data_IF_629110894458
#
_entry.id   IF_629110894458
#
_cell.length_a   1.000
_cell.length_b   1.000
_cell.length_c   1.000
_cell.angle_alpha   90.00
_cell.angle_beta   90.00
_cell.angle_gamma   90.00
#
_symmetry.space_group_name_H-M   'P 1'
#
loop_
_entity.id
_entity.type
_entity.pdbx_description
1 polymer ?
#
# COMPACT_ATOMS: atom_id res chain seq x y z
N UNK A 1 -21.50 8.41 -23.68
CA UNK A 1 -21.08 9.51 -24.30
C UNK A 1 -22.03 10.56 -23.22
N UNK A 2 -21.37 11.18 -22.36
CA UNK A 2 -21.70 12.14 -21.81
C UNK A 2 -20.80 13.23 -21.29
N UNK A 3 -19.70 13.49 -22.13
CA UNK A 3 -18.50 14.54 -21.52
C UNK A 3 -18.64 15.47 -22.45
N UNK A 4 -19.23 15.93 -23.33
CA UNK A 4 -19.06 16.95 -24.57
C UNK A 4 -20.47 18.33 -24.06
N UNK A 5 -21.08 18.43 -23.03
CA UNK A 5 -21.92 19.05 -22.94
C UNK A 5 -21.16 20.34 -22.70
N UNK A 6 -20.72 20.37 -20.91
CA UNK A 6 -20.61 20.61 -19.72
C UNK A 6 -19.41 22.00 -20.62
N UNK A 7 -18.20 21.63 -21.46
CA UNK A 7 -17.47 22.66 -21.70
C UNK A 7 -17.80 23.40 -22.63
N UNK A 8 -18.56 23.56 -23.12
CA UNK A 8 -19.44 24.37 -24.35
C UNK A 8 -19.69 24.99 -23.82
N UNK A 9 -20.93 25.12 -22.64
CA UNK A 9 -21.30 26.10 -21.48
C UNK A 9 -21.34 27.16 -21.32
N UNK A 10 -19.84 27.06 -20.17
CA UNK A 10 -18.66 27.38 -19.82
C UNK A 10 -18.06 28.53 -20.38
N UNK A 11 -17.48 28.15 -22.01
CA UNK A 11 -16.62 28.66 -22.51
C UNK A 11 -17.99 30.27 -23.30
N UNK A 12 -19.07 29.90 -23.47
CA UNK A 12 -20.06 30.44 -23.92
C UNK A 12 -20.54 32.22 -22.57
N UNK A 13 -20.89 31.51 -21.41
CA UNK A 13 -21.06 32.56 -20.67
C UNK A 13 -20.04 33.39 -20.43
N UNK A 14 -18.78 33.23 -20.62
CA UNK A 14 -17.52 34.12 -20.30
C UNK A 14 -17.28 35.08 -21.40
N UNK A 15 -17.54 34.51 -22.74
CA UNK A 15 -17.97 35.26 -23.93
C UNK A 15 -18.80 36.41 -23.57
N UNK A 16 -20.10 35.95 -23.32
CA UNK A 16 -21.58 36.79 -22.71
C UNK A 16 -20.50 37.94 -21.60
N UNK A 17 -19.80 37.58 -20.73
CA UNK A 17 -19.57 38.41 -19.81
C UNK A 17 -18.68 40.01 -20.53
N UNK A 18 -17.96 39.69 -21.65
CA UNK A 18 -17.04 40.51 -22.47
C UNK A 18 -18.08 41.36 -22.97
N UNK A 19 -18.53 40.56 -23.92
CA UNK A 19 -19.69 41.86 -24.69
C UNK A 19 -20.61 42.18 -24.02
N UNK A 20 -21.09 42.13 -22.71
CA UNK A 20 -21.81 43.25 -22.04
C UNK A 20 -21.13 44.20 -20.99
N UNK A 21 -19.97 43.91 -20.76
CA UNK A 21 -18.82 44.87 -20.48
C UNK A 21 -18.64 45.91 -21.79
N UNK A 22 -18.12 45.58 -22.76
CA UNK A 22 -18.44 46.49 -24.17
C UNK A 22 -19.43 47.07 -24.39
N UNK A 23 -20.78 46.28 -24.34
CA UNK A 23 -21.76 47.57 -24.67
C UNK A 23 -21.96 48.13 -23.61
N UNK A 24 -21.99 48.55 -22.59
CA UNK A 24 -22.12 49.23 -21.64
C UNK A 24 -20.67 50.60 -21.72
N UNK A 25 -19.91 50.58 -21.73
CA UNK A 25 -18.72 51.30 -22.11
C UNK A 25 -19.08 51.85 -23.60
N UNK A 26 -19.57 51.39 -24.35
CA UNK A 26 -19.83 52.25 -25.81
C UNK A 26 -21.32 53.12 -25.22
N UNK A 27 -22.29 52.34 -24.83
CA UNK A 27 -24.01 53.28 -24.94
C UNK A 27 -23.24 54.56 -23.50
N UNK A 28 -22.22 54.45 -22.38
CA UNK A 28 -21.82 55.39 -21.65
C UNK A 28 -21.28 56.76 -22.86
N UNK A 29 -20.47 56.36 -23.64
CA UNK A 29 -19.74 57.37 -24.57
C UNK A 29 -20.46 57.95 -25.26
N UNK A 30 -21.57 57.40 -25.77
CA UNK A 30 -22.81 57.62 -26.76
C UNK A 30 -23.56 59.10 -26.39
N UNK A 31 -23.73 58.61 -24.85
CA UNK A 31 -24.69 59.15 -23.95
C UNK A 31 -24.49 60.28 -23.35
N UNK A 32 -22.75 60.81 -23.20
CA UNK A 32 -22.08 61.61 -22.66
C UNK A 32 -22.09 62.80 -24.01
N UNK A 33 -21.79 62.02 -25.33
CA UNK A 33 -21.48 62.76 -26.23
C UNK A 33 -23.05 63.71 -26.88
N UNK A 34 -24.23 62.76 -27.01
CA UNK A 34 -25.65 63.50 -26.97
C UNK A 34 -26.10 64.55 -26.16
N UNK A 35 -25.28 64.57 -24.75
CA UNK A 35 -25.60 65.42 -23.61
C UNK A 35 -24.64 66.91 -23.71
N UNK A 36 -23.12 66.84 -24.17
CA UNK A 36 -22.67 67.83 -24.91
C UNK A 36 -22.98 68.50 -25.92
N UNK A 37 -23.33 67.68 -27.11
CA UNK A 37 -23.98 68.11 -28.21
C UNK A 37 -25.37 68.57 -27.73
N UNK A 38 -25.55 68.71 -26.92
CA UNK A 38 -27.39 69.43 -26.84
C UNK A 38 -27.31 70.32 -26.39
N UNK A 39 -25.87 71.01 -25.24
CA UNK A 39 -25.96 71.47 -24.05
C UNK A 39 -24.20 73.01 -24.43
N UNK A 40 -24.36 73.25 -25.56
CA UNK A 40 -23.22 73.98 -26.23
C UNK A 40 -23.58 75.11 -26.34
N UNK A 41 -25.14 75.34 -26.80
CA UNK A 41 -25.80 76.52 -26.75
C UNK A 41 -26.21 77.33 -26.09
N UNK A 42 -25.65 77.23 -24.56
CA UNK A 42 -26.35 77.83 -22.99
C UNK A 42 -24.68 77.72 -22.32
N UNK A 43 -24.51 78.94 -22.06
CA UNK A 43 -23.53 79.73 -21.34
C UNK A 43 -23.45 79.20 -19.94
N UNK A 44 -24.32 78.68 -19.39
CA UNK A 44 -24.63 77.66 -17.97
C UNK A 44 -24.22 76.76 -17.84
N UNK A 45 -24.33 76.25 -18.44
CA UNK A 45 -23.37 74.27 -18.84
C UNK A 45 -21.96 74.71 -18.68
N UNK A 46 -21.01 75.48 -18.77
CA UNK A 46 -19.61 75.99 -18.70
C UNK A 46 -19.53 76.01 -17.40
N UNK A 47 -20.69 76.77 -16.49
CA UNK A 47 -20.21 76.98 -14.94
C UNK A 47 -20.59 75.39 -14.59
N UNK A 48 -21.51 75.19 -14.71
CA UNK A 48 -21.69 73.51 -14.19
C UNK A 48 -20.64 72.67 -14.19
N UNK A 49 -20.01 72.11 -15.69
CA UNK A 49 -18.86 71.39 -15.75
C UNK A 49 -18.10 71.87 -15.09
N UNK A 50 -17.36 73.15 -15.26
CA UNK A 50 -16.57 73.47 -14.19
C UNK A 50 -16.65 73.18 -13.07
N UNK A 51 -17.63 73.74 -12.09
CA UNK A 51 -17.76 73.20 -10.85
C UNK A 51 -18.02 71.51 -10.67
N UNK A 52 -18.57 70.76 -11.29
CA UNK A 52 -18.66 69.09 -11.26
C UNK A 52 -16.75 69.06 -11.77
N UNK A 53 -16.03 69.15 -12.80
CA UNK A 53 -14.94 69.06 -12.55
C UNK A 53 -13.82 68.83 -11.51
N UNK A 54 -13.87 70.50 -10.74
CA UNK A 54 -13.66 70.63 -9.64
C UNK A 54 -13.83 69.54 -8.52
N UNK A 55 -15.05 69.43 -7.81
CA UNK A 55 -15.54 68.33 -7.17
C UNK A 55 -14.40 66.58 -7.91
N UNK A 56 -14.70 66.69 -8.65
CA UNK A 56 -14.42 65.48 -9.71
C UNK A 56 -13.09 65.13 -9.18
N UNK A 57 -11.95 66.31 -9.29
CA UNK A 57 -10.85 66.16 -8.83
C UNK A 57 -10.56 66.05 -7.35
N UNK A 58 -11.55 66.66 -6.67
CA UNK A 58 -11.30 66.48 -5.24
C UNK A 58 -11.40 64.94 -4.83
N UNK A 59 -12.36 64.32 -5.84
CA UNK A 59 -12.73 63.10 -5.32
C UNK A 59 -11.69 62.03 -6.09
N UNK A 60 -11.02 62.13 -7.11
CA UNK A 60 -9.86 61.66 -7.32
C UNK A 60 -8.62 61.81 -6.52
N UNK A 61 -8.30 63.09 -5.84
CA UNK A 61 -7.23 63.24 -4.75
C UNK A 61 -7.62 62.53 -3.67
N UNK A 62 -8.71 62.07 -3.11
CA UNK A 62 -8.75 61.32 -2.07
C UNK A 62 -8.79 60.21 -2.50
N UNK A 63 -9.25 59.63 -3.37
CA UNK A 63 -9.34 57.88 -3.81
C UNK A 63 -7.71 58.13 -4.35
N UNK A 64 -6.87 58.77 -4.76
CA UNK A 64 -5.17 58.91 -4.82
C UNK A 64 -4.89 57.90 -3.63
N UNK A 65 -5.21 59.39 -2.32
CA UNK A 65 -4.52 59.23 -1.17
C UNK A 65 -5.01 58.19 -0.35
N UNK A 66 -6.29 57.32 -0.47
CA UNK A 66 -6.67 56.34 0.07
C UNK A 66 -5.96 55.02 -0.32
N UNK A 67 -5.80 55.04 -1.96
CA UNK A 67 -4.88 54.06 -2.72
C UNK A 67 -3.42 54.43 -2.22
N UNK A 68 -3.28 55.02 -2.01
CA UNK A 68 -1.46 55.26 -1.50
C UNK A 68 -1.40 54.28 0.05
N UNK A 69 -2.33 54.82 0.53
CA UNK A 69 -2.41 54.32 2.02
C UNK A 69 -2.38 52.95 1.84
N UNK A 70 -3.65 51.92 1.36
CA UNK A 70 -4.34 50.91 1.38
C UNK A 70 -3.64 50.23 0.41
N UNK A 71 -2.24 50.64 -0.42
CA UNK A 71 -1.70 49.98 -1.57
C UNK A 71 -0.62 49.35 -0.84
N UNK A 72 0.46 50.67 0.53
CA UNK A 72 1.34 50.21 1.08
C UNK A 72 0.88 49.57 2.12
N UNK A 73 -0.16 49.36 2.82
CA UNK A 73 -0.48 48.27 3.67
C UNK A 73 -0.70 46.67 3.11
N UNK A 74 -1.61 46.91 1.99
CA UNK A 74 -1.76 45.80 1.41
C UNK A 74 -0.64 44.88 0.66
N UNK A 75 0.37 46.04 0.11
CA UNK A 75 2.03 45.43 0.05
C UNK A 75 3.03 44.93 0.54
N UNK A 76 2.53 45.67 2.05
CA UNK A 76 3.54 45.24 3.13
C UNK A 76 3.06 43.99 3.58
N UNK A 77 1.88 43.68 4.01
CA UNK A 77 1.16 42.06 4.12
C UNK A 77 1.49 41.15 2.95
N UNK A 78 1.53 41.76 1.74
CA UNK A 78 1.69 40.93 0.47
C UNK A 78 3.23 40.41 0.88
N UNK A 79 4.41 41.03 0.57
CA UNK A 79 5.55 41.08 1.24
C UNK A 79 5.75 40.00 1.98
N UNK A 80 5.17 40.43 3.26
CA UNK A 80 5.70 39.65 4.54
C UNK A 80 5.06 38.45 4.54
N UNK A 81 4.11 38.09 3.60
CA UNK A 81 3.58 36.57 2.83
C UNK A 81 4.42 35.86 1.85
N UNK A 82 4.83 36.79 1.29
CA UNK A 82 5.59 36.25 0.31
C UNK A 82 7.23 35.70 0.89
N UNK A 83 7.82 36.81 1.49
CA UNK A 83 9.27 35.98 2.53
C UNK A 83 8.70 34.81 3.38
N UNK A 84 7.89 35.30 3.97
CA UNK A 84 7.38 33.32 4.78
C UNK A 84 7.07 32.51 3.98
N UNK A 85 6.35 32.44 3.06
CA UNK A 85 5.90 31.01 1.82
C UNK A 85 7.40 31.20 1.09
N UNK A 86 8.70 32.11 1.15
CA UNK A 86 9.58 31.83 0.45
C UNK A 86 10.24 31.05 1.84
N UNK A 87 10.78 31.39 2.79
CA UNK A 87 11.35 31.12 3.76
C UNK A 87 10.68 28.97 3.97
N UNK A 88 9.44 28.89 4.14
CA UNK A 88 8.87 27.85 3.98
C UNK A 88 9.53 26.86 2.66
N UNK A 89 9.08 27.32 1.40
CA UNK A 89 9.73 26.87 0.66
C UNK A 89 11.71 26.45 0.46
N UNK A 90 12.00 27.28 1.47
CA UNK A 90 13.63 26.60 1.54
C UNK A 90 14.11 26.06 2.26
N UNK A 91 13.11 26.23 3.53
CA UNK A 91 12.94 25.12 4.39
C UNK A 91 12.01 23.55 3.96
N UNK A 92 11.56 23.71 3.22
CA UNK A 92 11.59 22.55 2.07
C UNK A 92 12.25 22.04 1.01
N UNK A 93 13.01 22.42 0.84
CA UNK A 93 14.09 22.44 0.04
C UNK A 93 14.71 21.67 0.77
N UNK A 94 15.45 22.23 1.72
CA UNK A 94 16.53 21.50 2.67
C UNK A 94 15.74 20.38 3.17
N UNK A 95 14.72 20.08 3.43
CA UNK A 95 13.98 18.92 4.09
C UNK A 95 14.47 17.65 2.87
N UNK A 96 14.23 18.00 1.49
CA UNK A 96 14.20 17.30 0.59
C UNK A 96 15.41 16.89 0.14
N UNK A 97 16.41 17.81 0.28
CA UNK A 97 17.59 17.12 0.36
C UNK A 97 18.27 16.19 1.36
N UNK A 98 17.81 16.40 2.44
CA UNK A 98 18.06 15.73 3.71
C UNK A 98 17.32 14.18 3.51
N UNK A 99 16.37 14.22 3.13
CA UNK A 99 16.08 13.06 2.84
C UNK A 99 16.25 12.64 2.08
N UNK A 100 16.76 12.96 0.54
CA UNK A 100 17.27 12.31 -0.34
C UNK A 100 18.76 12.04 0.16
N UNK A 101 19.70 12.51 0.69
CA UNK A 101 21.10 12.05 1.93
C UNK A 101 20.07 10.60 2.58
N UNK A 102 19.49 10.97 3.03
CA UNK A 102 19.19 9.54 4.00
C UNK A 102 18.42 8.61 3.05
N UNK A 103 17.82 8.52 2.35
CA UNK A 103 17.19 7.81 1.04
C UNK A 103 18.33 7.13 0.21
N UNK A 104 19.50 8.30 -0.35
CA UNK A 104 21.05 7.29 -0.81
C UNK A 104 21.50 6.44 0.48
N UNK A 105 21.55 6.82 1.43
CA UNK A 105 22.45 6.05 2.59
C UNK A 105 21.56 4.67 3.05
N UNK A 106 20.02 4.81 2.75
CA UNK A 106 19.11 3.37 3.09
C UNK A 106 19.45 2.35 1.59
N UNK A 107 19.24 3.18 0.43
CA UNK A 107 19.56 2.11 -0.66
C UNK A 107 21.30 1.53 -0.42
N UNK A 108 22.07 2.52 -0.38
CA UNK A 108 23.56 1.67 -0.17
C UNK A 108 23.64 0.65 1.16
N UNK A 109 23.11 0.86 2.12
CA UNK A 109 22.92 0.31 3.24
C UNK A 109 22.30 -1.33 2.86
N UNK A 110 21.06 -1.14 2.17
CA UNK A 110 20.27 -2.36 1.13
C UNK A 110 20.87 -3.18 0.76
N UNK A 111 21.55 -2.17 -0.34
CA UNK A 111 22.67 -2.84 -1.68
C UNK A 111 23.99 -4.16 -0.61
N UNK A 112 24.52 -3.57 0.21
CA UNK A 112 24.99 -3.70 1.20
C UNK A 112 24.31 -5.34 1.64
N UNK A 113 23.48 -5.10 2.44
CA UNK A 113 22.94 -6.34 2.94
C UNK A 113 22.60 -7.18 1.98
N UNK A 114 21.69 -6.64 0.77
CA UNK A 114 21.68 -8.06 -0.37
C UNK A 114 23.04 -8.61 -1.07
N UNK A 115 23.96 -7.51 -1.31
CA UNK A 115 25.62 -8.62 -1.35
C UNK A 115 25.68 -9.36 -0.43
N UNK A 116 25.93 -9.44 0.75
CA UNK A 116 25.77 -10.44 1.85
C UNK A 116 24.88 -11.82 2.13
N UNK A 117 23.31 -11.25 1.83
CA UNK A 117 22.77 -12.42 1.33
C UNK A 117 23.23 -13.35 -0.03
N UNK A 118 23.34 -12.15 -0.93
CA UNK A 118 23.69 -13.26 -2.06
C UNK A 118 25.25 -13.98 -1.85
N UNK A 119 26.19 -13.24 -1.20
CA UNK A 119 27.54 -14.16 -0.68
C UNK A 119 26.99 -15.61 0.26
N UNK A 120 26.61 -15.28 1.13
CA UNK A 120 25.92 -16.28 2.04
C UNK A 120 24.98 -17.24 1.31
N UNK A 121 24.04 -17.01 0.13
CA UNK A 121 23.76 -18.06 -0.69
C UNK A 121 24.47 -18.96 -1.98
N UNK A 122 25.50 -18.06 -2.19
CA UNK A 122 26.69 -18.78 -3.10
C UNK A 122 27.42 -19.75 -2.10
N UNK A 123 27.48 -19.45 -0.76
CA UNK A 123 27.79 -20.15 0.10
C UNK A 123 27.05 -21.64 0.47
N UNK A 124 25.78 -21.13 0.51
CA UNK A 124 24.81 -22.79 0.56
C UNK A 124 25.20 -23.19 -0.90
N UNK A 125 25.04 -22.55 -2.13
CA UNK A 125 24.72 -23.31 -3.04
C UNK A 125 26.02 -24.22 -3.24
N UNK A 126 27.53 -23.67 -2.89
CA UNK A 126 28.36 -25.01 -2.85
C UNK A 126 28.76 -25.41 -1.99
N UNK A 127 27.85 -25.54 -0.26
CA UNK A 127 27.68 -26.34 0.61
C UNK A 127 26.46 -27.95 -0.01
N UNK A 128 25.78 -27.36 -0.65
CA UNK A 128 24.53 -28.13 -1.75
C UNK A 128 25.20 -28.75 -2.25
N UNK A 129 26.45 -28.46 -3.87
CA UNK A 129 26.96 -29.28 -4.59
C UNK A 129 27.86 -30.00 -3.94
N UNK A 130 28.28 -29.93 -2.80
CA UNK A 130 29.35 -30.87 -2.22
C UNK A 130 28.81 -31.74 -1.54
N UNK A 131 27.70 -31.45 -0.65
CA UNK A 131 26.62 -32.92 -0.35
C UNK A 131 26.45 -33.37 -1.52
N UNK A 132 25.67 -32.93 -2.58
CA UNK A 132 25.51 -33.57 -3.52
C UNK A 132 26.41 -34.73 -4.45
N UNK A 133 27.69 -34.16 -4.12
CA UNK A 133 28.60 -35.06 -4.69
C UNK A 133 29.65 -36.10 -3.82
N UNK A 134 29.08 -35.89 -2.19
CA UNK A 134 29.44 -36.38 -1.43
C UNK A 134 27.98 -37.32 -1.35
N UNK A 135 26.78 -37.51 -1.28
CA UNK A 135 25.86 -38.34 -2.04
C UNK A 135 25.72 -39.14 -3.22
N UNK A 136 27.04 -38.37 -4.07
CA UNK A 136 26.78 -39.55 -5.26
C UNK A 136 27.76 -40.68 -5.32
N UNK A 137 28.86 -40.26 -4.64
CA UNK A 137 30.15 -40.93 -3.91
C UNK A 137 30.07 -41.77 -2.92
N UNK A 138 28.89 -41.59 -1.87
CA UNK A 138 28.14 -42.44 -1.25
C UNK A 138 27.75 -43.67 -2.04
N UNK A 139 26.65 -43.08 -2.68
CA UNK A 139 25.79 -43.99 -3.74
C UNK A 139 26.49 -44.81 -4.79
N UNK A 140 27.62 -44.53 -5.27
CA UNK A 140 28.55 -45.23 -5.75
C UNK A 140 29.23 -46.06 -5.00
N UNK A 141 29.72 -45.88 -3.91
CA UNK A 141 30.06 -46.72 -3.52
C UNK A 141 29.41 -48.11 -2.56
N UNK A 142 28.00 -47.78 -2.32
CA UNK A 142 26.88 -48.86 -2.34
C UNK A 142 26.27 -49.52 -3.54
N UNK A 143 26.65 -49.19 -4.44
CA UNK A 143 26.41 -49.92 -5.79
C UNK A 143 27.71 -50.80 -6.19
N UNK A 144 29.00 -50.42 -5.83
CA UNK A 144 30.46 -50.94 -6.57
C UNK A 144 30.74 -52.20 -5.41
N UNK A 145 29.66 -52.72 -4.25
CA UNK A 145 30.18 -53.39 -3.42
C UNK A 145 29.50 -54.57 -3.90
N UNK A 146 30.20 -56.14 -3.60
CA UNK A 146 29.38 -57.31 -4.44
C UNK A 146 28.09 -58.15 -3.22
N UNK A 147 27.67 -58.92 -3.86
CA UNK A 147 26.33 -59.05 -3.63
C UNK A 147 26.54 -60.11 -2.24
N UNK A 148 26.91 -58.86 -1.20
CA UNK A 148 26.75 -60.01 0.14
C UNK A 148 25.33 -59.36 0.96
N UNK A 149 24.18 -59.74 1.56
CA UNK A 149 23.23 -59.67 1.81
C UNK A 149 23.54 -58.25 2.68
N UNK A 150 23.50 -57.42 2.72
CA UNK A 150 23.81 -55.71 3.31
C UNK A 150 22.41 -55.50 3.32
N UNK A 151 21.79 -55.77 4.55
CA UNK A 151 20.64 -54.64 5.84
C UNK A 151 20.91 -53.03 5.39
N UNK A 152 21.19 -52.45 4.67
CA UNK A 152 20.82 -51.05 4.45
C UNK A 152 19.94 -50.59 5.02
N UNK A 153 20.05 -50.14 6.42
CA UNK A 153 19.35 -49.51 7.34
C UNK A 153 18.91 -48.00 6.27
N UNK A 154 18.13 -47.74 5.23
CA UNK A 154 17.62 -46.40 4.89
C UNK A 154 16.61 -46.57 5.98
N UNK A 155 16.67 -46.45 7.18
CA UNK A 155 15.82 -45.51 8.30
C UNK A 155 14.85 -44.29 7.70
N UNK A 156 13.33 -45.33 6.95
CA UNK A 156 12.31 -44.74 6.82
C UNK A 156 12.33 -44.02 8.55
N UNK A 157 12.02 -42.58 8.55
CA UNK A 157 11.56 -42.15 9.64
C UNK A 157 10.77 -42.81 10.21
N UNK A 158 10.58 -43.25 11.74
CA UNK A 158 9.82 -43.69 12.38
C UNK A 158 9.19 -43.64 12.40
N UNK A 159 7.89 -44.07 13.10
CA UNK A 159 6.13 -42.84 12.97
C UNK A 159 6.55 -42.11 14.49
N UNK A 160 7.41 -42.69 15.54
CA UNK A 160 7.51 -41.36 16.24
C UNK A 160 8.35 -40.12 15.67
N UNK A 161 9.18 -40.17 15.21
CA UNK A 161 10.02 -39.56 14.32
C UNK A 161 8.49 -38.67 13.66
N UNK A 162 7.67 -38.85 12.75
CA UNK A 162 6.60 -38.16 12.01
C UNK A 162 6.11 -37.48 12.49
N UNK A 163 5.65 -38.59 14.21
CA UNK A 163 4.64 -37.33 15.32
C UNK A 163 5.26 -36.37 15.28
N UNK A 164 6.53 -36.31 16.31
CA UNK A 164 7.38 -35.53 16.28
C UNK A 164 7.50 -34.09 15.24
N UNK A 165 7.98 -34.78 13.81
CA UNK A 165 8.37 -33.24 13.31
C UNK A 165 6.47 -32.65 12.81
N UNK A 166 5.19 -33.07 13.32
CA UNK A 166 4.19 -32.69 12.94
C UNK A 166 3.95 -31.64 14.32
N UNK A 167 4.70 -32.91 15.62
CA UNK A 167 4.86 -31.82 17.03
C UNK A 167 5.00 -30.83 16.66
N UNK A 168 6.38 -30.46 16.37
CA UNK A 168 7.31 -29.26 16.12
C UNK A 168 6.73 -28.02 15.54
N UNK A 169 5.85 -28.65 14.24
CA UNK A 169 5.05 -27.72 13.26
C UNK A 169 4.47 -27.07 14.02
N UNK A 170 3.08 -28.01 14.63
CA UNK A 170 2.26 -27.43 15.82
C UNK A 170 2.52 -26.45 17.03
N UNK A 171 3.60 -26.78 17.54
CA UNK A 171 3.84 -26.29 18.36
C UNK A 171 4.90 -24.80 18.01
N UNK A 172 5.59 -24.53 16.77
CA UNK A 172 5.53 -23.41 15.85
C UNK A 172 4.48 -23.12 15.60
N UNK A 173 3.85 -23.27 15.37
CA UNK A 173 2.26 -22.70 14.66
C UNK A 173 1.55 -22.29 16.03
N UNK A 174 1.98 -22.42 17.34
CA UNK A 174 1.23 -22.41 18.65
C UNK A 174 2.04 -22.14 19.48
N UNK A 175 2.88 -20.74 19.36
CA UNK A 175 3.67 -20.57 20.57
C UNK A 175 3.07 -19.77 21.70
N UNK A 176 3.52 -19.41 22.83
CA UNK A 176 2.53 -19.04 23.79
C UNK A 176 1.97 -18.14 23.64
N UNK A 177 0.66 -17.79 24.36
CA UNK A 177 -0.14 -16.75 24.86
C UNK A 177 -0.83 -15.24 24.88
N UNK A 178 -1.69 -15.81 23.32
CA UNK A 178 -2.82 -14.63 23.38
C UNK A 178 -3.77 -15.75 22.31
N UNK A 179 -5.06 -14.24 22.21
CA UNK A 179 -5.94 -14.99 21.69
C UNK A 179 -5.90 -15.29 20.06
N UNK A 180 -5.51 -14.51 20.18
CA UNK A 180 -5.12 -14.52 18.05
C UNK A 180 -4.72 -15.72 17.87
N UNK A 181 -3.58 -16.61 18.89
CA UNK A 181 -2.65 -17.73 18.45
C UNK A 181 -3.82 -18.61 18.51
N UNK A 182 -5.04 -18.62 19.14
CA UNK A 182 -5.97 -19.99 19.35
C UNK A 182 -6.62 -19.88 17.88
N UNK A 183 -6.53 -18.75 16.64
CA UNK A 183 -7.01 -18.46 15.99
C UNK A 183 -5.84 -19.41 15.25
N UNK A 184 -4.87 -18.94 14.98
CA UNK A 184 -3.56 -19.87 14.30
C UNK A 184 -3.04 -21.15 14.56
N UNK A 185 -3.61 -21.46 15.78
CA UNK A 185 -3.86 -23.01 16.18
C UNK A 185 -4.83 -23.73 15.12
N UNK A 186 -5.96 -23.33 15.16
CA UNK A 186 -7.18 -23.86 14.24
C UNK A 186 -6.95 -23.57 12.93
N UNK A 187 -6.50 -22.55 12.44
CA UNK A 187 -6.39 -22.19 10.88
C UNK A 187 -5.08 -23.89 10.57
N UNK A 188 -4.21 -23.89 11.37
CA UNK A 188 -2.93 -24.94 11.21
C UNK A 188 -4.35 -26.18 11.44
N UNK A 189 -4.93 -26.57 11.88
CA UNK A 189 -5.64 -27.48 12.34
C UNK A 189 -7.06 -27.72 11.13
N UNK A 190 -7.16 -26.92 10.65
CA UNK A 190 -8.00 -26.98 9.45
C UNK A 190 -7.99 -27.20 8.17
N UNK A 191 -6.56 -26.99 7.78
CA UNK A 191 -5.42 -27.29 6.93
C UNK A 191 -5.13 -28.62 7.22
N UNK A 192 -4.76 -28.96 7.98
CA UNK A 192 -4.38 -30.20 8.04
C UNK A 192 -5.13 -31.57 7.82
N UNK A 193 -6.39 -31.20 8.54
CA UNK A 193 -7.41 -32.04 8.10
C UNK A 193 -7.97 -32.17 6.91
N UNK A 194 -8.03 -30.69 5.74
CA UNK A 194 -8.68 -30.91 4.60
C UNK A 194 -7.28 -31.67 4.14
N UNK A 195 -6.34 -31.63 3.98
CA UNK A 195 -4.62 -31.86 3.30
C UNK A 195 -5.02 -33.99 3.79
N UNK A 196 -5.29 -34.24 4.94
CA UNK A 196 -5.48 -35.59 4.73
C UNK A 196 -6.55 -36.14 4.35
N UNK A 197 -7.64 -35.34 4.36
CA UNK A 197 -9.03 -36.43 3.89
C UNK A 197 -8.71 -35.88 2.56
N UNK A 198 -7.78 -35.16 1.92
CA UNK A 198 -7.43 -35.02 0.26
C UNK A 198 -6.28 -36.25 0.03
N UNK A 199 -5.90 -36.48 1.05
CA UNK A 199 -4.39 -37.64 0.84
C UNK A 199 -5.68 -39.38 0.72
N UNK A 200 -6.63 -38.85 1.64
CA UNK A 200 -7.18 -40.52 1.81
C UNK A 200 -7.98 -40.84 0.88
N UNK A 201 -8.60 -39.43 0.27
CA UNK A 201 -9.60 -39.63 -0.88
C UNK A 201 -8.66 -39.76 -2.48
N UNK A 202 -7.41 -39.95 -2.46
CA UNK A 202 -6.44 -39.64 -3.55
C UNK A 202 -6.87 -38.59 -4.38
N UNK A 203 -7.27 -37.44 -3.74
CA UNK A 203 -7.15 -36.08 -4.61
C UNK A 203 -6.03 -35.14 -4.28
N UNK A 204 -5.39 -34.63 -5.39
CA UNK A 204 -4.54 -33.87 -5.38
C UNK A 204 -4.91 -32.44 -4.37
N UNK A 205 -4.01 -32.26 -3.19
CA UNK A 205 -3.57 -31.54 -2.86
C UNK A 205 -3.18 -29.69 -3.32
N UNK A 206 -4.26 -29.47 -3.51
CA UNK A 206 -3.99 -27.53 -4.61
C UNK A 206 -4.44 -26.97 -3.79
N UNK A 207 -3.46 -25.79 -3.55
CA UNK A 207 -3.25 -24.59 -2.38
C UNK A 207 -4.75 -23.86 -3.07
N UNK A 208 -4.91 -23.68 -3.72
CA UNK A 208 -6.19 -22.55 -4.56
C UNK A 208 -7.68 -23.45 -3.37
N UNK A 209 -7.55 -24.45 -3.77
CA UNK A 209 -8.85 -25.50 -3.25
C UNK A 209 -8.52 -25.34 -1.55
N UNK A 210 -7.72 -25.44 -0.93
CA UNK A 210 -7.43 -24.92 0.29
C UNK A 210 -7.57 -23.57 0.34
N UNK A 211 -7.32 -22.82 -0.46
CA UNK A 211 -8.49 -21.21 0.11
C UNK A 211 -9.10 -21.30 0.26
N UNK A 212 -10.05 -21.66 -1.10
CA UNK A 212 -11.50 -21.84 -1.04
C UNK A 212 -12.08 -22.31 -0.20
N UNK A 213 -11.53 -23.60 0.65
CA UNK A 213 -12.21 -24.25 1.85
C UNK A 213 -12.05 -23.24 2.92
N UNK A 214 -10.78 -22.89 3.50
CA UNK A 214 -10.92 -21.57 4.33
C UNK A 214 -12.20 -20.85 4.01
N UNK A 215 -12.33 -19.91 3.11
CA UNK A 215 -13.19 -18.93 2.50
C UNK A 215 -14.91 -19.40 3.02
N UNK A 216 -14.92 -20.75 2.86
CA UNK A 216 -16.18 -21.62 2.71
C UNK A 216 -16.35 -21.62 4.65
N UNK A 217 -15.50 -21.50 5.53
CA UNK A 217 -15.15 -21.73 7.24
C UNK A 217 -15.22 -20.32 7.14
N UNK A 218 -15.54 -19.26 7.04
CA UNK A 218 -15.24 -18.11 6.89
C UNK A 218 -14.22 -17.22 7.63
N UNK A 219 -13.26 -18.14 6.99
CA UNK A 219 -11.71 -17.46 7.60
C UNK A 219 -11.41 -15.96 6.85
N UNK A 220 -10.55 -15.04 7.25
CA UNK A 220 -9.96 -13.92 6.91
C UNK A 220 -8.87 -14.34 5.80
N UNK A 221 -9.32 -14.78 4.48
CA UNK A 221 -7.70 -14.66 3.24
C UNK A 221 -6.91 -13.36 3.80
N UNK A 222 -7.66 -12.17 3.10
CA UNK A 222 -6.91 -10.57 3.36
C UNK A 222 -5.95 -10.91 4.48
N UNK A 223 -6.68 -11.48 6.14
CA UNK A 223 -5.39 -10.62 7.32
C UNK A 223 -4.76 -11.83 7.56
N UNK A 224 -4.97 -13.36 7.02
CA UNK A 224 -4.05 -14.62 7.39
C UNK A 224 -3.33 -15.45 6.38
N UNK A 225 -3.35 -14.32 4.75
CA UNK A 225 -2.78 -15.07 3.66
C UNK A 225 -1.44 -15.59 3.93
N UNK A 226 -0.47 -14.75 4.65
CA UNK A 226 0.81 -14.72 4.73
C UNK A 226 1.47 -16.27 5.56
N UNK A 227 0.44 -16.13 6.37
CA UNK A 227 0.52 -17.12 7.91
C UNK A 227 -0.56 -18.64 6.75
N UNK A 228 -1.35 -18.44 6.27
CA UNK A 228 -1.73 -19.53 5.15
C UNK A 228 -1.12 -20.26 4.15
N UNK A 229 -0.24 -19.37 3.71
CA UNK A 229 0.88 -19.99 2.64
C UNK A 229 2.05 -20.66 3.69
N UNK A 230 2.73 -19.95 4.65
CA UNK A 230 3.70 -20.70 5.09
C UNK A 230 3.26 -21.82 5.93
N UNK A 231 1.98 -22.27 6.25
CA UNK A 231 1.23 -23.20 6.57
C UNK A 231 0.85 -24.64 5.62
N UNK A 232 0.95 -23.98 4.30
CA UNK A 232 0.83 -24.82 2.92
C UNK A 232 1.91 -25.80 3.06
N UNK A 233 3.07 -24.29 2.70
CA UNK A 233 4.64 -24.99 1.96
C UNK A 233 5.14 -26.38 3.55
N UNK A 234 4.56 -25.92 4.66
CA UNK A 234 5.23 -26.54 6.15
C UNK A 234 3.88 -28.42 5.67
N UNK A 235 2.44 -28.15 5.35
CA UNK A 235 2.00 -29.32 5.19
C UNK A 235 2.57 -29.85 3.83
N UNK A 236 2.93 -29.19 2.73
CA UNK A 236 3.79 -29.71 1.96
C UNK A 236 5.08 -30.62 1.77
N UNK A 237 6.07 -30.58 2.82
CA UNK A 237 7.27 -30.57 3.20
C UNK A 237 7.20 -32.09 4.18
N UNK A 238 5.60 -32.01 4.95
CA UNK A 238 5.22 -33.31 5.67
C UNK A 238 4.93 -34.50 4.90
N UNK A 239 4.42 -33.93 3.87
CA UNK A 239 3.30 -34.57 2.97
C UNK A 239 4.50 -35.14 1.92
N UNK A 240 5.88 -34.61 1.91
CA UNK A 240 6.86 -35.35 1.01
C UNK A 240 7.74 -36.12 1.99
N UNK A 241 7.92 -35.91 3.17
CA UNK A 241 8.18 -36.80 4.43
C UNK A 241 7.77 -37.87 4.65
N UNK A 242 6.51 -38.36 4.30
CA UNK A 242 5.57 -39.13 4.09
C UNK A 242 4.88 -39.05 5.40
N UNK A 243 4.71 -38.56 6.21
CA UNK A 243 3.88 -38.80 7.48
C UNK A 243 2.75 -38.70 7.32
N UNK A 244 2.14 -38.45 6.44
CA UNK A 244 0.18 -38.36 6.09
C UNK A 244 0.16 -39.89 5.33
N UNK A 245 1.25 -40.57 4.98
CA UNK A 245 1.08 -42.00 4.51
C UNK A 245 1.06 -42.57 5.69
N UNK A 246 1.55 -42.75 6.47
CA UNK A 246 1.62 -43.60 8.23
C UNK A 246 0.20 -43.10 8.68
N UNK A 247 -0.17 -44.52 8.65
CA UNK A 247 -1.69 -44.35 9.56
C UNK A 247 -1.39 -44.21 10.54
N UNK A 248 -0.53 -45.02 11.14
CA UNK A 248 -0.56 -44.76 13.14
C UNK A 248 -0.04 -42.86 13.35
N UNK A 249 0.76 -42.71 12.30
CA UNK A 249 1.18 -41.37 12.28
C UNK A 249 -0.45 -40.45 12.32
N UNK A 250 -0.76 -40.33 11.36
CA UNK A 250 -1.85 -40.12 11.01
C UNK A 250 -3.09 -39.71 12.63
N UNK A 251 -3.40 -41.05 12.55
CA UNK A 251 -4.36 -41.52 13.76
C UNK A 251 -4.12 -40.59 15.10
N UNK A 252 -2.77 -40.62 15.56
CA UNK A 252 -2.30 -39.90 16.70
C UNK A 252 -2.48 -37.98 16.08
N UNK A 253 -1.95 -38.06 14.88
CA UNK A 253 -1.91 -36.74 14.89
C UNK A 253 -4.11 -36.36 14.43
N UNK A 254 -4.52 -37.05 13.99
CA UNK A 254 -6.11 -36.80 14.53
C UNK A 254 -6.72 -36.58 15.74
N UNK A 255 -6.01 -37.43 16.41
CA UNK A 255 -6.53 -37.69 17.86
C UNK A 255 -6.12 -35.67 18.68
N UNK A 256 -4.78 -35.07 18.36
CA UNK A 256 -4.55 -34.15 18.69
C UNK A 256 -5.51 -32.86 17.92
N UNK A 257 -5.74 -32.74 16.77
CA UNK A 257 -6.41 -31.85 16.35
C UNK A 257 -8.26 -31.68 16.52
N UNK A 258 -8.75 -33.06 16.38
CA UNK A 258 -10.26 -33.09 16.56
C UNK A 258 -10.35 -32.45 17.68
N UNK A 259 -10.21 -32.36 18.87
CA UNK A 259 -10.85 -31.23 20.23
C UNK A 259 -10.51 -29.96 19.77
N UNK A 260 -9.62 -29.30 18.95
CA UNK A 260 -10.03 -28.36 18.21
C UNK A 260 -10.93 -27.70 17.11
N UNK A 261 -11.17 -28.35 16.56
CA UNK A 261 -11.85 -28.19 15.50
C UNK A 261 -13.50 -28.33 15.45
N UNK A 262 -13.68 -29.22 16.71
CA UNK A 262 -15.06 -29.58 17.01
C UNK A 262 -15.67 -27.80 18.12
N UNK A 263 -15.07 -26.63 18.28
CA UNK A 263 -15.14 -25.77 19.49
C UNK A 263 -15.44 -24.74 18.16
N UNK A 264 -16.18 -23.96 18.00
CA UNK A 264 -16.58 -22.68 16.81
C UNK A 264 -15.27 -22.24 16.89
N UNK A 265 -15.59 -21.43 16.03
CA UNK A 265 -13.88 -20.68 15.52
C UNK A 265 -13.48 -19.78 16.63
N UNK A 266 -12.66 -19.86 17.05
CA UNK A 266 -11.62 -19.23 18.40
C UNK A 266 -12.31 -17.32 17.83
N UNK A 267 -12.57 -16.48 18.35
CA UNK A 267 -12.70 -15.25 17.99
C UNK A 267 -11.26 -14.55 17.24
N UNK A 268 -11.49 -14.19 16.41
CA UNK A 268 -10.35 -13.60 15.39
C UNK A 268 -9.92 -12.11 16.24
N UNK A 269 -9.08 -12.06 16.86
CA UNK A 269 -8.78 -10.75 17.84
C UNK A 269 -7.10 -10.87 17.68
N UNK A 270 -6.86 -10.84 16.61
CA UNK A 270 -5.47 -9.49 16.28
C UNK A 270 -6.21 -8.11 15.86
N UNK A 271 -6.01 -7.89 17.07
CA UNK A 271 -6.39 -6.29 16.41
C UNK A 271 -4.89 -5.19 15.71
N UNK A 272 -5.66 -4.87 14.23
CA UNK A 272 -5.19 -3.56 13.90
C UNK A 272 -4.90 -2.58 14.54
N UNK A 273 -4.29 -2.57 16.03
CA UNK A 273 -4.11 -1.27 16.38
C UNK A 273 -2.32 -1.17 16.56
N UNK A 274 -1.52 -1.28 15.30
CA UNK A 274 -0.11 -0.71 15.67
C UNK A 274 0.80 -0.88 13.82
N UNK A 275 0.20 0.49 13.10
CA UNK A 275 0.28 0.83 12.02
C UNK A 275 0.26 1.81 11.89
N UNK A 276 0.71 2.57 12.89
CA UNK A 276 0.64 4.98 12.00
C UNK A 276 2.25 4.41 13.13
#
# INVERSE_FOLDING_TARGET
>A
MMEKNDNKDVIQNEKNKLHIKYLIAIASVISIGSIVLSLCNKDTFVAQVSFASTITSIVLSVIAIWMSISSERTTNDIKSKIWESTERLAKTTENVEILNDRNESIMNTQLNELNDVKEKLEAIIHSVDTVGEQVTIMQEKVNAAPSTPRTTNNKTMTTEQKITLFQNLYTWAVDYATDSKKYRAWLLCEMTQKFIKNQKNSTPNVYRDAMHYLETINADLNKWGKIINSYWGALCMLSMASVFNDQNAVEKILEKITPLLNNQPPKDTEDTSKSE
#
